data_IF_830042371238
#
_entry.id   IF_830042371238
#
_cell.length_a   1.000
_cell.length_b   1.000
_cell.length_c   1.000
_cell.angle_alpha   90.00
_cell.angle_beta   90.00
_cell.angle_gamma   90.00
#
_symmetry.space_group_name_H-M   'P 1'
#
loop_
_entity.id
_entity.type
_entity.pdbx_description
1 polymer ?
#
# COMPACT_ATOMS: atom_id res chain seq x y z
N UNK A 1 -33.84 -7.99 -21.25
CA UNK A 1 -33.47 -8.00 -19.98
C UNK A 1 -34.42 -6.31 -20.08
N UNK A 2 -34.26 -6.93 -18.30
CA UNK A 2 -35.30 -5.36 -18.08
C UNK A 2 -34.04 -4.60 -18.12
N UNK A 3 -34.20 -2.90 -18.72
CA UNK A 3 -33.46 -2.07 -18.71
C UNK A 3 -33.39 -1.40 -16.86
N UNK A 4 -32.34 -1.32 -16.74
CA UNK A 4 -31.68 -0.32 -15.28
C UNK A 4 -31.60 0.67 -15.85
N UNK A 5 -32.30 1.82 -15.61
CA UNK A 5 -31.84 3.54 -15.13
C UNK A 5 -30.35 3.30 -14.85
N UNK A 6 -29.27 4.42 -15.77
CA UNK A 6 -27.95 4.45 -15.59
C UNK A 6 -27.49 4.90 -14.04
N UNK A 7 -28.66 5.92 -13.41
CA UNK A 7 -27.99 6.83 -12.30
C UNK A 7 -28.46 5.12 -10.85
N UNK A 8 -29.75 4.07 -11.40
CA UNK A 8 -29.74 3.38 -10.59
C UNK A 8 -28.08 2.64 -9.84
N UNK A 9 -27.81 2.41 -11.09
CA UNK A 9 -26.77 1.39 -11.76
C UNK A 9 -25.13 1.79 -10.16
N UNK A 10 -25.42 3.56 -10.47
CA UNK A 10 -24.44 4.22 -10.00
C UNK A 10 -24.78 4.26 -8.45
N UNK A 11 -26.36 4.38 -8.05
CA UNK A 11 -26.33 4.43 -7.01
C UNK A 11 -25.98 2.82 -5.95
N UNK A 12 -26.22 1.68 -6.66
CA UNK A 12 -26.03 0.42 -6.22
C UNK A 12 -24.49 0.45 -6.20
N UNK A 13 -23.96 0.74 -6.67
CA UNK A 13 -22.11 1.06 -6.87
C UNK A 13 -21.44 1.67 -5.98
N UNK A 14 -22.16 2.83 -4.91
CA UNK A 14 -21.71 3.44 -3.79
C UNK A 14 -21.86 3.04 -3.28
N UNK A 15 -22.61 1.65 -2.58
CA UNK A 15 -22.72 0.33 -1.45
C UNK A 15 -21.41 0.00 -1.15
N UNK A 16 -20.36 0.21 -0.52
CA UNK A 16 -19.28 -0.53 -0.11
C UNK A 16 -19.81 -1.99 0.80
N UNK A 17 -18.44 -2.95 0.45
CA UNK A 17 -19.27 -4.40 0.72
C UNK A 17 -19.40 -4.24 2.33
N UNK A 18 -18.61 -3.86 2.99
CA UNK A 18 -18.74 -3.57 4.91
C UNK A 18 -19.90 -2.80 4.68
N UNK A 19 -20.34 -2.03 4.41
CA UNK A 19 -21.41 -1.31 4.53
C UNK A 19 -22.87 -2.35 4.53
N UNK A 20 -22.86 -3.33 3.46
CA UNK A 20 -23.20 -4.12 3.04
C UNK A 20 -23.79 -5.46 4.11
N UNK A 21 -22.69 -6.01 4.29
CA UNK A 21 -22.64 -6.98 5.46
C UNK A 21 -23.14 -6.55 6.66
N UNK A 22 -22.56 -5.39 7.11
CA UNK A 22 -23.44 -4.76 8.19
C UNK A 22 -24.75 -4.64 8.33
N UNK A 23 -25.19 -4.31 7.51
CA UNK A 23 -26.51 -3.92 7.50
C UNK A 23 -27.45 -5.17 7.03
N UNK A 24 -26.93 -5.83 6.33
CA UNK A 24 -27.51 -6.75 5.46
C UNK A 24 -27.83 -8.61 5.95
N UNK A 25 -26.04 -8.80 6.06
CA UNK A 25 -25.50 -10.05 6.65
C UNK A 25 -24.91 -10.02 7.68
N UNK A 26 -24.98 -9.48 8.55
CA UNK A 26 -23.90 -8.76 9.89
C UNK A 26 -23.26 -10.89 10.70
N UNK A 27 -24.09 -11.54 10.00
CA UNK A 27 -24.06 -12.79 10.68
C UNK A 27 -22.24 -13.19 9.56
N UNK A 28 -21.87 -12.66 8.68
CA UNK A 28 -21.12 -12.96 7.82
C UNK A 28 -19.53 -12.53 8.42
N UNK A 29 -19.85 -11.27 8.85
CA UNK A 29 -18.74 -10.63 8.75
C UNK A 29 -18.08 -10.50 10.51
N UNK A 30 -17.08 -10.60 10.35
CA UNK A 30 -15.97 -11.26 11.16
C UNK A 30 -14.83 -10.09 11.47
N UNK A 31 -14.23 -9.19 12.19
CA UNK A 31 -13.57 -8.17 12.90
C UNK A 31 -12.18 -9.15 12.86
N UNK A 32 -10.94 -8.93 11.89
CA UNK A 32 -9.86 -9.25 12.11
C UNK A 32 -8.97 -8.49 12.93
N UNK A 33 -8.52 -7.33 12.46
CA UNK A 33 -7.90 -5.87 13.63
C UNK A 33 -8.14 -4.32 12.89
N UNK A 34 -8.97 -3.97 13.55
CA UNK A 34 -9.04 -2.02 13.58
C UNK A 34 -10.12 -2.40 12.50
N UNK A 35 -9.59 -1.67 11.31
CA UNK A 35 -10.84 -1.39 10.12
C UNK A 35 -10.37 -2.78 9.00
N UNK A 36 -9.90 -3.99 9.46
CA UNK A 36 -9.84 -5.01 8.64
C UNK A 36 -10.74 -5.98 8.76
N UNK A 37 -11.62 -6.53 8.25
CA UNK A 37 -12.66 -8.04 8.34
C UNK A 37 -12.43 -8.69 7.73
N UNK A 38 -13.17 -9.90 7.32
CA UNK A 38 -13.46 -11.02 6.74
C UNK A 38 -14.51 -11.32 6.73
N UNK A 39 -15.06 -12.11 5.67
CA UNK A 39 -16.48 -13.01 6.02
C UNK A 39 -16.00 -14.51 6.58
N UNK A 40 -17.27 -15.61 6.91
CA UNK A 40 -17.30 -16.44 7.77
C UNK A 40 -17.22 -16.90 6.73
N UNK A 41 -17.66 -17.43 5.69
CA UNK A 41 -17.89 -18.19 4.80
C UNK A 41 -16.48 -18.26 4.20
N UNK A 42 -16.02 -17.17 4.09
CA UNK A 42 -14.34 -17.35 2.67
C UNK A 42 -13.82 -16.71 3.96
N UNK A 43 -12.67 -16.95 4.49
CA UNK A 43 -11.45 -16.55 5.19
C UNK A 43 -10.61 -15.69 4.83
N UNK A 44 -10.58 -16.07 3.79
CA UNK A 44 -9.32 -15.82 2.51
C UNK A 44 -10.02 -14.45 1.85
N UNK A 45 -11.26 -13.71 1.71
CA UNK A 45 -12.03 -12.66 1.39
C UNK A 45 -11.54 -11.46 2.54
N UNK A 46 -10.98 -11.07 1.73
CA UNK A 46 -10.24 -9.64 2.89
C UNK A 46 -10.60 -8.23 2.89
N UNK A 47 -11.73 -7.23 3.23
CA UNK A 47 -12.41 -6.16 3.42
C UNK A 47 -11.49 -5.17 3.87
N UNK A 48 -10.83 -3.84 3.17
CA UNK A 48 -10.63 -3.10 4.17
C UNK A 48 -10.66 -1.94 3.37
N UNK A 49 -10.63 -0.72 3.61
CA UNK A 49 -10.95 0.71 3.44
C UNK A 49 -11.51 1.11 1.96
N UNK A 50 -12.61 0.49 2.34
CA UNK A 50 -13.93 0.26 0.95
C UNK A 50 -13.38 -0.59 -0.58
N UNK A 51 -12.62 -1.56 -0.19
CA UNK A 51 -12.35 -2.51 -0.80
C UNK A 51 -12.18 -3.26 -0.80
N UNK A 52 -12.26 -4.89 -1.15
CA UNK A 52 -12.19 -5.92 -0.69
C UNK A 52 -11.60 -7.26 -1.55
N UNK A 53 -11.01 -8.39 -1.76
CA UNK A 53 -10.22 -8.99 -2.09
C UNK A 53 -10.44 -10.46 -1.67
N UNK A 54 -10.60 -11.46 -2.44
CA UNK A 54 -10.46 -12.94 -2.48
C UNK A 54 -9.45 -13.35 -2.55
N UNK A 55 -8.76 -13.80 -1.84
CA UNK A 55 -7.19 -13.89 -2.27
C UNK A 55 -6.97 -15.24 -3.14
N UNK A 56 -7.97 -16.67 -2.55
CA UNK A 56 -8.01 -17.73 -3.17
C UNK A 56 -8.20 -17.90 -4.60
N UNK A 57 -9.38 -17.19 -4.88
CA UNK A 57 -9.84 -17.07 -6.34
C UNK A 57 -9.11 -15.82 -7.03
N UNK A 58 -8.12 -14.61 -6.35
CA UNK A 58 -7.89 -13.83 -7.75
C UNK A 58 -9.02 -13.20 -7.67
N UNK A 59 -9.81 -12.95 -7.27
CA UNK A 59 -10.99 -11.57 -7.71
C UNK A 59 -11.22 -10.81 -6.17
N UNK A 60 -11.37 -9.31 -6.64
CA UNK A 60 -12.17 -8.41 -5.74
C UNK A 60 -12.91 -7.76 -6.25
N UNK A 61 -13.35 -6.14 -5.63
CA UNK A 61 -14.21 -5.51 -6.23
C UNK A 61 -13.77 -3.89 -5.09
N UNK A 62 -14.75 -2.82 -5.22
CA UNK A 62 -14.69 -1.59 -5.17
C UNK A 62 -16.03 -1.87 -3.87
N UNK A 63 -17.25 -2.33 -4.44
CA UNK A 63 -18.82 -2.73 -3.90
C UNK A 63 -19.05 -3.72 -3.69
N UNK A 64 -20.92 -3.31 -3.02
CA UNK A 64 -21.18 -4.84 -2.62
C UNK A 64 -22.21 -5.14 -4.52
N UNK A 65 -21.57 -4.18 -5.03
CA UNK A 65 -22.28 -4.79 -6.39
C UNK A 65 -21.45 -5.81 -6.54
N UNK A 66 -20.29 -5.87 -6.91
CA UNK A 66 -18.70 -6.83 -7.24
C UNK A 66 -19.28 -7.45 -6.55
N UNK A 67 -19.39 -7.85 -5.23
CA UNK A 67 -19.26 -9.23 -4.39
C UNK A 67 -20.60 -9.88 -4.72
N UNK A 68 -21.74 -9.13 -4.78
CA UNK A 68 -22.78 -9.91 -5.15
C UNK A 68 -22.53 -10.27 -6.65
N UNK A 69 -22.59 -10.33 -7.76
CA UNK A 69 -21.94 -10.56 -8.55
C UNK A 69 -20.86 -11.85 -9.19
N UNK A 70 -20.04 -11.32 -8.36
CA UNK A 70 -18.70 -12.60 -8.49
C UNK A 70 -18.43 -12.89 -7.33
N UNK A 71 -18.74 -13.15 -6.00
CA UNK A 71 -18.89 -14.21 -5.06
C UNK A 71 -20.34 -14.81 -4.83
N UNK A 72 -21.29 -13.90 -4.86
CA UNK A 72 -22.32 -14.59 -4.67
C UNK A 72 -22.91 -15.60 -6.19
N UNK A 73 -22.70 -14.85 -7.34
CA UNK A 73 -23.56 -15.29 -8.09
C UNK A 73 -24.67 -14.57 -9.29
N UNK A 74 -25.06 -13.73 -8.34
CA UNK A 74 -25.98 -13.03 -8.69
C UNK A 74 -26.08 -12.41 -10.25
N UNK A 75 -26.98 -12.41 -10.67
CA UNK A 75 -27.00 -11.94 -12.11
C UNK A 75 -27.02 -10.41 -11.83
N UNK A 76 -26.35 -9.73 -12.39
CA UNK A 76 -26.24 -8.28 -12.56
C UNK A 76 -27.17 -7.40 -12.26
N UNK A 77 -28.59 -7.41 -13.11
CA UNK A 77 -29.59 -7.09 -12.60
C UNK A 77 -30.47 -7.62 -11.30
N UNK A 78 -30.53 -8.76 -10.52
CA UNK A 78 -30.59 -9.18 -9.30
C UNK A 78 -29.89 -8.23 -8.24
N UNK A 79 -28.48 -8.28 -8.11
CA UNK A 79 -27.70 -7.55 -7.86
C UNK A 79 -28.00 -6.40 -7.46
N UNK A 80 -28.46 -5.38 -8.77
CA UNK A 80 -28.76 -4.55 -8.54
C UNK A 80 -30.17 -4.35 -8.05
N UNK A 81 -31.07 -5.01 -8.47
CA UNK A 81 -32.50 -5.09 -7.17
C UNK A 81 -32.12 -5.29 -5.89
N UNK A 82 -31.71 -6.31 -5.45
CA UNK A 82 -31.04 -6.83 -4.27
C UNK A 82 -30.54 -5.34 -3.32
N UNK A 83 -29.21 -4.80 -4.13
CA UNK A 83 -28.84 -3.69 -3.30
C UNK A 83 -30.08 -2.06 -3.02
N UNK A 84 -30.38 -2.12 -4.02
CA UNK A 84 -31.64 -1.03 -4.38
C UNK A 84 -33.10 -1.42 -2.99
N UNK A 85 -33.25 -2.40 -3.42
CA UNK A 85 -35.01 -2.80 -2.60
C UNK A 85 -34.20 -2.95 -1.33
N UNK A 86 -32.87 -3.26 -0.50
CA UNK A 86 -32.42 -3.22 0.46
C UNK A 86 -31.77 -1.93 1.31
N UNK A 87 -31.86 -0.53 0.28
CA UNK A 87 -31.51 0.58 0.12
C UNK A 87 -32.15 1.23 1.09
N UNK A 88 -33.27 1.48 1.30
CA UNK A 88 -34.34 2.02 2.55
C UNK A 88 -33.97 1.07 3.69
N UNK A 89 -33.31 0.42 4.10
CA UNK A 89 -32.96 -0.62 5.65
C UNK A 89 -31.56 0.10 5.93
N UNK A 90 -30.53 0.54 4.96
CA UNK A 90 -29.44 0.88 4.79
C UNK A 90 -29.00 2.33 5.57
N UNK A 91 -28.16 2.55 6.60
CA UNK A 91 -27.90 4.41 6.94
C UNK A 91 -27.76 4.86 5.20
N UNK A 92 -27.80 5.75 5.30
CA UNK A 92 -27.49 6.57 4.12
C UNK A 92 -25.81 6.64 4.50
N UNK A 93 -25.31 6.11 3.27
CA UNK A 93 -23.67 6.15 3.13
C UNK A 93 -23.29 8.09 2.97
N UNK A 94 -23.88 8.82 3.60
CA UNK A 94 -22.74 9.34 3.43
C UNK A 94 -21.24 9.51 2.56
N UNK A 95 -21.23 9.23 1.48
CA UNK A 95 -20.20 9.16 0.48
C UNK A 95 -19.49 10.80 1.26
N UNK A 96 -18.72 10.37 1.99
CA UNK A 96 -17.92 11.99 2.09
C UNK A 96 -17.39 11.94 0.61
N UNK A 97 -17.51 13.10 0.42
CA UNK A 97 -16.40 13.47 -1.58
C UNK A 97 -15.36 12.82 -0.87
N UNK A 98 -14.34 12.64 -1.76
CA UNK A 98 -13.29 12.37 -1.16
C UNK A 98 -12.76 13.74 -1.52
N UNK A 99 -12.70 14.48 -0.03
CA UNK A 99 -11.43 15.76 0.32
C UNK A 99 -10.41 15.34 -0.48
N UNK A 100 -10.31 16.40 -1.36
CA UNK A 100 -8.79 16.44 -1.57
C UNK A 100 -8.10 16.46 -1.01
N UNK A 101 -7.18 15.68 -0.17
CA UNK A 101 -6.72 15.60 0.68
C UNK A 101 -5.77 16.70 0.16
N UNK A 102 -5.45 16.98 1.15
CA UNK A 102 -4.45 18.56 1.42
C UNK A 102 -3.11 17.72 0.92
N UNK A 103 -2.03 18.42 0.30
CA UNK A 103 -0.96 17.67 0.45
C UNK A 103 -0.46 16.95 1.41
N UNK A 104 -0.24 15.99 2.02
CA UNK A 104 -0.07 15.26 3.55
C UNK A 104 1.47 15.72 3.33
N UNK A 105 1.85 16.34 4.46
CA UNK A 105 3.00 17.07 4.77
C UNK A 105 3.73 15.32 5.11
N UNK A 106 5.20 15.39 4.51
CA UNK A 106 5.66 14.40 4.70
C UNK A 106 6.55 14.55 6.26
N UNK A 107 6.04 13.42 7.19
CA UNK A 107 6.88 13.60 8.93
C UNK A 107 7.82 12.75 8.88
N UNK A 108 9.29 13.19 8.30
CA UNK A 108 10.36 12.48 8.95
C UNK A 108 10.62 12.40 10.23
N UNK A 109 11.09 10.84 10.63
CA UNK A 109 11.95 11.06 11.81
C UNK A 109 12.93 11.90 12.38
N UNK A 110 13.60 11.83 13.56
CA UNK A 110 14.81 13.16 14.09
C UNK A 110 15.72 11.99 13.47
N UNK A 111 17.32 12.87 12.79
CA UNK A 111 18.40 12.02 12.13
C UNK A 111 19.01 11.94 13.34
N UNK A 112 19.73 10.57 13.56
CA UNK A 112 20.50 10.17 14.12
C UNK A 112 21.84 10.97 13.91
N UNK A 113 23.10 11.16 14.45
CA UNK A 113 24.16 11.94 14.02
C UNK A 113 25.42 10.45 13.60
N UNK A 114 25.00 9.50 13.95
CA UNK A 114 25.50 8.13 13.62
C UNK A 114 24.53 7.42 12.21
N UNK A 115 25.50 7.01 11.87
CA UNK A 115 25.06 5.45 10.91
C UNK A 115 25.39 4.45 10.98
N UNK A 116 26.05 4.34 12.15
CA UNK A 116 26.96 3.01 12.32
C UNK A 116 25.07 1.64 12.27
N UNK A 117 24.67 1.51 13.22
CA UNK A 117 23.81 0.54 13.32
C UNK A 117 22.98 0.58 12.20
N UNK A 118 22.43 1.57 11.19
CA UNK A 118 21.65 0.79 9.97
C UNK A 118 23.48 0.45 8.99
N UNK A 119 24.59 1.02 9.14
CA UNK A 119 25.46 0.31 8.21
C UNK A 119 25.73 -1.34 8.58
N UNK A 120 26.23 -1.30 9.78
CA UNK A 120 25.96 -2.93 10.40
C UNK A 120 24.62 -3.74 10.04
N UNK A 121 23.77 -3.13 10.24
CA UNK A 121 22.34 -3.85 9.46
C UNK A 121 22.69 -4.57 8.20
N UNK A 122 23.12 -2.96 7.32
CA UNK A 122 22.63 -3.30 6.09
C UNK A 122 23.87 -4.63 5.49
N UNK A 123 25.20 -3.83 5.92
CA UNK A 123 26.21 -4.77 5.58
C UNK A 123 26.23 -6.60 5.91
N UNK A 124 25.36 -6.80 7.00
CA UNK A 124 24.91 -7.83 7.59
C UNK A 124 24.05 -8.83 6.72
N UNK A 125 23.28 -8.02 5.83
CA UNK A 125 22.18 -8.42 4.82
C UNK A 125 23.43 -8.84 3.60
N UNK A 126 24.27 -8.23 3.35
CA UNK A 126 25.37 -8.92 2.36
C UNK A 126 25.43 -7.82 1.48
N UNK A 127 24.63 -6.25 2.09
CA UNK A 127 25.02 -5.27 0.82
C UNK A 127 26.39 -4.76 1.05
N UNK A 128 26.85 -4.13 -0.12
CA UNK A 128 28.12 -3.53 -0.53
C UNK A 128 28.36 -2.37 0.51
N UNK A 129 29.58 -2.42 1.15
CA UNK A 129 29.71 -1.00 2.08
C UNK A 129 29.68 0.50 1.17
N UNK A 130 30.16 -0.01 0.25
CA UNK A 130 30.08 1.55 -1.07
C UNK A 130 28.46 2.03 -1.68
N UNK A 131 28.13 1.16 -1.62
CA UNK A 131 26.59 1.00 -1.64
C UNK A 131 25.83 1.77 -0.85
N UNK A 132 26.09 1.48 0.19
CA UNK A 132 25.54 1.65 2.06
C UNK A 132 25.68 3.30 1.78
N UNK A 133 27.37 3.52 1.60
CA UNK A 133 28.10 4.88 1.89
C UNK A 133 27.36 5.80 0.65
N UNK A 134 27.25 5.34 -0.13
CA UNK A 134 26.55 6.57 -1.40
C UNK A 134 25.46 6.45 -1.35
N UNK A 135 24.46 5.40 -0.69
CA UNK A 135 23.53 6.15 -0.09
C UNK A 135 23.47 6.69 1.13
N UNK A 136 24.18 7.09 2.03
CA UNK A 136 24.09 7.95 3.09
C UNK A 136 24.53 9.45 2.37
N UNK A 137 25.58 9.30 1.55
CA UNK A 137 25.87 10.54 0.91
C UNK A 137 25.09 11.71 0.58
N UNK A 138 23.90 10.43 -0.61
CA UNK A 138 23.26 10.94 -1.04
C UNK A 138 22.19 11.33 -0.15
N UNK A 139 21.93 10.88 1.04
CA UNK A 139 20.85 11.33 1.66
C UNK A 139 19.52 10.74 1.41
N UNK A 140 19.59 8.95 0.89
CA UNK A 140 19.01 8.45 0.33
C UNK A 140 18.16 7.73 1.31
N UNK A 141 18.98 7.51 2.60
CA UNK A 141 18.93 6.60 3.83
C UNK A 141 19.62 7.47 4.42
N UNK A 142 19.01 7.05 6.29
CA UNK A 142 19.49 7.52 7.45
C UNK A 142 19.15 6.80 8.57
N UNK A 143 19.64 6.77 9.49
CA UNK A 143 19.63 6.29 10.90
C UNK A 143 18.64 7.22 11.48
N UNK A 144 17.32 6.89 12.19
CA UNK A 144 16.47 7.37 12.77
C UNK A 144 16.56 7.28 14.73
N UNK A 145 16.05 8.60 15.36
CA UNK A 145 15.85 8.35 16.79
C UNK A 145 14.72 8.44 16.96
N UNK A 146 14.37 7.62 17.87
CA UNK A 146 14.78 7.42 19.21
C UNK A 146 15.42 6.32 18.68
N UNK A 147 14.59 4.91 18.01
CA UNK A 147 14.77 3.71 18.33
C UNK A 147 16.05 3.29 16.80
N UNK A 148 16.84 3.58 16.15
CA UNK A 148 17.93 3.47 15.36
C UNK A 148 18.04 2.51 14.16
N UNK A 149 16.06 3.38 13.68
CA UNK A 149 15.72 2.43 12.29
C UNK A 149 16.62 2.87 11.15
N UNK A 150 16.77 2.08 10.18
CA UNK A 150 16.62 2.25 8.68
C UNK A 150 15.76 3.41 7.96
N UNK A 151 15.63 4.52 7.47
CA UNK A 151 15.26 5.08 6.94
C UNK A 151 15.85 5.35 5.45
N UNK A 152 14.50 4.73 4.36
CA UNK A 152 15.11 4.85 3.47
C UNK A 152 13.86 6.24 2.85
N UNK A 153 14.30 7.06 2.17
CA UNK A 153 13.51 8.62 1.73
C UNK A 153 13.18 8.40 -0.04
N UNK A 154 12.48 8.73 -0.29
CA UNK A 154 11.94 8.59 -1.83
C UNK A 154 12.03 10.43 -1.98
N UNK A 155 12.07 11.16 -2.87
CA UNK A 155 12.58 12.39 -3.23
C UNK A 155 11.27 12.36 -4.92
N UNK A 156 11.15 14.12 -5.20
CA UNK A 156 10.55 14.41 -5.85
C UNK A 156 11.81 15.10 -6.76
N UNK A 157 11.47 15.18 -8.32
CA UNK A 157 12.55 15.81 -9.46
C UNK A 157 12.97 17.51 -8.89
N UNK A 158 12.59 18.10 -7.90
CA UNK A 158 12.78 19.49 -7.05
C UNK A 158 13.93 18.95 -5.56
N UNK A 159 14.06 17.59 -5.78
CA UNK A 159 15.02 16.93 -4.66
C UNK A 159 14.19 17.09 -3.10
N UNK A 160 12.73 17.22 -3.55
CA UNK A 160 12.57 17.55 -1.80
C UNK A 160 11.63 16.19 -1.65
N UNK A 161 12.39 15.42 -0.15
CA UNK A 161 11.42 14.42 0.37
C UNK A 161 10.03 14.30 0.52
N UNK A 162 9.81 13.11 -0.48
CA UNK A 162 8.30 12.82 -0.61
C UNK A 162 7.33 11.75 0.23
N UNK A 163 8.57 10.52 -0.03
CA UNK A 163 8.40 9.60 0.64
C UNK A 163 9.05 8.71 1.16
N UNK A 164 8.66 8.08 3.15
CA UNK A 164 10.02 7.34 3.11
C UNK A 164 8.75 6.17 4.05
N UNK A 165 10.08 5.46 3.94
CA UNK A 165 9.63 3.69 4.71
C UNK A 165 10.90 3.76 5.61
N UNK A 166 10.70 2.76 6.69
CA UNK A 166 11.16 2.70 8.14
C UNK A 166 11.40 0.99 8.47
N UNK A 167 12.57 0.92 8.66
CA UNK A 167 12.43 -0.56 9.22
C UNK A 167 13.62 -0.89 10.55
N UNK A 168 13.08 -1.38 11.38
CA UNK A 168 13.81 -2.14 12.46
C UNK A 168 15.29 -2.20 12.55
N UNK A 169 16.37 -2.52 12.62
CA UNK A 169 18.01 -2.37 12.51
C UNK A 169 18.03 -4.44 13.80
N UNK A 170 17.39 -4.17 14.89
CA UNK A 170 17.47 -5.61 15.17
C UNK A 170 16.32 -6.46 15.24
N UNK A 171 15.92 -8.00 15.65
CA UNK A 171 15.16 -8.77 15.30
C UNK A 171 13.81 -8.42 15.36
N UNK A 172 13.01 -7.32 15.88
CA UNK A 172 12.13 -7.11 15.94
C UNK A 172 11.45 -6.82 14.51
N UNK A 173 10.25 -7.47 14.12
CA UNK A 173 10.27 -7.02 12.05
C UNK A 173 8.89 -6.04 12.68
N UNK A 174 9.42 -5.01 12.48
CA UNK A 174 9.02 -3.64 12.85
C UNK A 174 9.20 -2.92 11.64
N UNK A 175 8.51 -2.15 10.48
CA UNK A 175 8.71 -1.49 9.34
C UNK A 175 6.82 -1.33 9.02
N UNK A 176 7.33 -0.19 8.19
CA UNK A 176 5.88 0.81 7.60
C UNK A 176 6.71 2.02 7.17
N UNK A 177 5.66 2.80 6.42
CA UNK A 177 5.92 4.17 6.05
C UNK A 177 5.51 5.28 6.81
N UNK A 178 6.46 6.16 6.47
CA UNK A 178 6.45 7.37 7.63
C UNK A 178 4.93 8.36 7.16
N UNK A 179 4.23 8.73 8.29
CA UNK A 179 3.21 9.47 8.18
C UNK A 179 3.27 10.80 6.98
N UNK A 180 2.32 10.59 6.15
CA UNK A 180 2.57 11.90 5.03
C UNK A 180 3.27 11.72 4.00
N UNK A 181 3.82 10.10 3.98
CA UNK A 181 4.39 9.74 3.13
C UNK A 181 3.73 9.78 1.43
N UNK A 182 3.95 10.19 -0.03
CA UNK A 182 3.23 10.00 -0.97
C UNK A 182 4.48 8.51 -1.84
N UNK A 183 3.40 7.31 -2.42
CA UNK A 183 4.07 6.34 -3.29
C UNK A 183 4.10 6.64 -4.27
N UNK A 184 3.87 7.72 -4.78
CA UNK A 184 4.26 8.43 -6.11
C UNK A 184 5.99 8.45 -6.09
N UNK A 185 6.17 9.09 -5.17
CA UNK A 185 8.02 9.07 -4.95
C UNK A 185 8.41 7.87 -4.35
N UNK A 186 8.54 6.51 -4.39
CA UNK A 186 9.45 5.75 -3.63
C UNK A 186 10.64 5.81 -3.88
N UNK A 187 11.47 5.39 -2.56
CA UNK A 187 12.58 4.94 -3.05
C UNK A 187 13.30 4.52 -3.97
N UNK A 188 14.35 5.28 -4.38
CA UNK A 188 15.30 4.80 -6.13
C UNK A 188 16.26 5.34 -5.97
N UNK A 189 16.99 4.77 -6.55
CA UNK A 189 18.57 5.08 -7.31
C UNK A 189 18.12 5.20 -8.84
N UNK A 190 18.42 6.45 -9.14
CA UNK A 190 18.09 6.87 -10.17
C UNK A 190 19.62 7.42 -10.99
N UNK A 191 19.40 6.72 -12.42
CA UNK A 191 20.24 7.17 -13.44
C UNK A 191 19.51 8.13 -14.46
N UNK A 192 19.87 9.17 -15.24
CA UNK A 192 19.72 9.93 -15.64
C UNK A 192 19.44 9.34 -17.65
N UNK A 193 20.41 8.73 -17.63
CA UNK A 193 21.24 8.15 -19.09
C UNK A 193 20.62 6.94 -19.19
N UNK A 194 20.04 6.23 -18.36
CA UNK A 194 19.69 4.42 -18.30
C UNK A 194 17.92 4.50 -19.01
N UNK A 195 18.03 3.23 -20.22
CA UNK A 195 16.65 2.93 -20.65
C UNK A 195 16.41 2.23 -19.94
N UNK A 196 16.64 1.86 -18.97
CA UNK A 196 16.27 0.19 -18.42
C UNK A 196 15.64 0.51 -16.53
N UNK A 197 14.74 0.13 -16.52
CA UNK A 197 14.12 0.29 -15.20
C UNK A 197 14.06 -0.80 -14.41
N UNK A 198 14.66 -1.26 -13.05
CA UNK A 198 14.66 -2.02 -12.19
C UNK A 198 13.57 -2.07 -11.39
N UNK A 199 12.74 -2.93 -10.99
CA UNK A 199 11.36 -2.47 -9.92
C UNK A 199 11.67 -3.66 -9.01
N UNK A 200 11.80 -3.12 -7.70
CA UNK A 200 11.48 -3.84 -6.54
C UNK A 200 10.63 -4.39 -5.52
N UNK A 201 10.42 -5.19 -4.53
CA UNK A 201 9.17 -5.25 -3.75
C UNK A 201 9.35 -3.96 -2.18
N UNK A 202 11.20 -4.55 -2.01
CA UNK A 202 11.59 -3.42 -1.38
C UNK A 202 12.97 -2.66 -1.51
N UNK A 203 13.43 -1.41 -0.17
CA UNK A 203 14.32 -1.11 -0.84
C UNK A 203 15.53 -1.82 -0.78
N UNK A 204 15.65 -2.65 0.33
CA UNK A 204 16.46 -3.32 0.45
C UNK A 204 16.55 -4.94 -0.78
N UNK A 205 16.02 -4.88 -1.51
CA UNK A 205 15.62 -5.91 -2.79
C UNK A 205 17.08 -4.99 -3.75
N UNK A 206 16.75 -3.81 -3.92
CA UNK A 206 17.19 -2.98 -4.76
C UNK A 206 18.61 -3.02 -4.54
N UNK A 207 18.93 -2.85 -2.92
CA UNK A 207 20.38 -2.34 -2.35
C UNK A 207 20.72 -3.93 -2.90
N UNK A 208 20.31 -4.88 -2.57
CA UNK A 208 20.77 -6.22 -2.85
C UNK A 208 21.62 -6.32 -4.38
N UNK A 209 20.02 -5.88 -5.02
CA UNK A 209 20.76 -6.36 -6.67
C UNK A 209 21.33 -5.10 -7.18
N UNK A 210 21.78 -4.18 -6.31
CA UNK A 210 22.82 -3.10 -6.57
C UNK A 210 24.58 -3.65 -6.31
N UNK A 211 24.60 -4.39 -5.30
CA UNK A 211 25.34 -5.41 -4.75
C UNK A 211 25.88 -6.45 -5.76
N UNK A 212 24.53 -7.03 -6.26
CA UNK A 212 25.03 -8.42 -7.27
C UNK A 212 25.81 -7.75 -8.58
N UNK A 213 25.20 -6.29 -8.95
CA UNK A 213 25.19 -5.68 -9.98
C UNK A 213 27.01 -4.85 -10.00
N UNK A 214 27.30 -4.09 -9.44
CA UNK A 214 28.50 -4.19 -9.25
C UNK A 214 29.81 -5.27 -8.93
N UNK A 215 29.45 -6.13 -8.15
CA UNK A 215 29.80 -7.59 -8.00
C UNK A 215 30.07 -7.87 -9.15
N UNK A 216 29.45 -7.93 -10.29
CA UNK A 216 29.42 -8.38 -11.97
C UNK A 216 29.81 -7.10 -12.83
N UNK A 217 30.67 -6.16 -12.20
CA UNK A 217 31.28 -4.92 -13.26
C UNK A 217 30.58 -4.28 -13.45
N UNK A 218 29.32 -4.15 -13.15
CA UNK A 218 28.27 -3.23 -13.85
C UNK A 218 28.17 -2.30 -13.12
N UNK A 219 28.53 -0.80 -13.71
CA UNK A 219 28.22 0.74 -12.91
C UNK A 219 27.18 0.52 -12.04
N UNK A 220 26.81 1.31 -10.82
CA UNK A 220 26.03 1.60 -10.30
C UNK A 220 25.65 2.92 -10.54
N UNK A 221 25.61 3.26 -11.85
CA UNK A 221 25.24 4.60 -12.57
C UNK A 221 23.99 3.32 -13.95
N UNK A 222 24.45 2.68 -14.08
CA UNK A 222 23.42 1.62 -14.89
C UNK A 222 22.30 1.09 -14.12
N UNK A 223 21.93 1.50 -13.08
CA UNK A 223 20.79 0.52 -12.36
C UNK A 223 19.29 1.81 -12.09
#
# INVERSE_FOLDING_TARGET
MPYIPPEVVEQARQIDLLTYLQSCEPQELVRISGNNYTTRTHDSLKISNGKWMWWSQRIGGYNALDYLVKVKGCSFVEAVETLMGKAAVMPTVTVKPKQKTEPKILLLPDKSASTERITEYLFGRGIDYAIIQYCIDKGLIFESLPYHNLVCVGFDEKNIPRYASYRATNDRRVLGDCSGSDKHYSFRVADSDSSTVHLFECAIDLLSYATLAKMAGLSLIHI
#
